data_IF_437034382794
#
_entry.id   IF_437034382794
#
_cell.length_a   1.000
_cell.length_b   1.000
_cell.length_c   1.000
_cell.angle_alpha   90.00
_cell.angle_beta   90.00
_cell.angle_gamma   90.00
#
_symmetry.space_group_name_H-M   'P 1'
#
loop_
_entity.id
_entity.type
_entity.pdbx_description
1 polymer ?
#
# COMPACT_ATOMS: atom_id res chain seq x y z
N UNK A 1 -27.13 4.80 -26.79
CA UNK A 1 -26.07 3.66 -27.37
C UNK A 1 -26.90 2.51 -27.52
N UNK A 2 -26.25 1.47 -28.68
CA UNK A 2 -26.90 0.20 -28.66
C UNK A 2 -26.02 -0.89 -27.80
N UNK A 3 -26.84 -1.85 -27.35
CA UNK A 3 -26.68 -2.78 -26.35
C UNK A 3 -25.15 -3.59 -27.39
N UNK A 4 -23.91 -4.27 -27.12
CA UNK A 4 -23.41 -4.75 -27.73
C UNK A 4 -23.25 -6.55 -27.34
N UNK A 5 -22.92 -7.21 -28.13
CA UNK A 5 -22.90 -8.79 -28.22
C UNK A 5 -21.32 -8.82 -26.82
N UNK A 6 -21.37 -9.24 -26.30
CA UNK A 6 -20.44 -9.84 -25.27
C UNK A 6 -20.15 -11.19 -24.95
N UNK A 7 -19.85 -11.81 -25.78
CA UNK A 7 -19.76 -13.55 -25.73
C UNK A 7 -18.47 -13.95 -24.36
N UNK A 8 -17.72 -13.34 -24.94
CA UNK A 8 -16.34 -13.57 -23.94
C UNK A 8 -16.71 -12.79 -22.64
N UNK A 9 -16.95 -11.82 -22.53
CA UNK A 9 -17.36 -11.45 -20.90
C UNK A 9 -18.45 -12.38 -20.07
N UNK A 10 -19.90 -12.57 -20.76
CA UNK A 10 -20.85 -13.44 -20.58
C UNK A 10 -19.79 -14.52 -19.78
N UNK A 11 -18.74 -15.30 -20.19
CA UNK A 11 -17.93 -16.58 -19.43
C UNK A 11 -17.84 -16.18 -18.11
N UNK A 12 -17.13 -14.69 -18.08
CA UNK A 12 -16.70 -13.97 -17.10
C UNK A 12 -17.29 -13.89 -15.68
N UNK A 13 -18.68 -13.80 -16.40
CA UNK A 13 -20.30 -13.39 -14.99
C UNK A 13 -20.49 -14.90 -14.83
N UNK A 14 -20.24 -15.71 -15.50
CA UNK A 14 -20.60 -17.18 -14.88
C UNK A 14 -20.13 -17.38 -13.14
N UNK A 15 -21.28 -18.38 -12.50
CA UNK A 15 -20.34 -18.19 -11.17
C UNK A 15 -21.17 -17.87 -9.70
N UNK A 16 -20.87 -18.24 -8.84
CA UNK A 16 -21.43 -17.70 -7.42
C UNK A 16 -21.29 -16.38 -7.33
N UNK A 17 -20.27 -15.27 -7.60
CA UNK A 17 -19.11 -14.76 -6.80
C UNK A 17 -19.72 -13.19 -7.80
N UNK A 18 -19.92 -11.92 -7.45
CA UNK A 18 -20.36 -11.08 -7.87
C UNK A 18 -19.32 -10.63 -9.29
N UNK A 19 -19.23 -10.05 -10.24
CA UNK A 19 -18.12 -10.16 -11.53
C UNK A 19 -18.28 -8.43 -12.11
N UNK A 20 -17.60 -8.20 -12.17
CA UNK A 20 -16.89 -6.47 -12.88
C UNK A 20 -17.97 -6.27 -14.29
N UNK A 21 -18.26 -8.06 -15.01
CA UNK A 21 -19.26 -7.31 -15.84
C UNK A 21 -20.62 -7.43 -15.56
N UNK A 22 -21.23 -8.12 -14.55
CA UNK A 22 -22.57 -7.82 -13.81
C UNK A 22 -22.69 -6.49 -13.15
N UNK A 23 -21.93 -5.78 -12.74
CA UNK A 23 -21.32 -4.47 -12.13
C UNK A 23 -21.34 -3.40 -13.28
N UNK A 24 -20.35 -4.01 -14.42
CA UNK A 24 -20.94 -3.06 -15.90
C UNK A 24 -22.49 -3.11 -16.46
N UNK A 25 -22.72 -4.00 -16.20
CA UNK A 25 -24.25 -4.40 -17.28
C UNK A 25 -25.12 -3.66 -16.13
N UNK A 26 -25.01 -3.70 -15.21
CA UNK A 26 -26.04 -2.96 -13.63
C UNK A 26 -26.04 -1.94 -14.27
N UNK A 27 -24.87 -1.40 -14.29
CA UNK A 27 -25.13 0.37 -14.86
C UNK A 27 -25.50 0.80 -15.75
N UNK A 28 -25.13 -0.23 -17.22
CA UNK A 28 -25.12 0.34 -18.18
C UNK A 28 -27.09 0.89 -18.45
N UNK A 29 -27.78 -0.17 -17.89
CA UNK A 29 -29.57 -0.01 -17.82
C UNK A 29 -29.61 1.36 -17.16
N UNK A 30 -28.52 2.27 -16.34
CA UNK A 30 -28.66 3.55 -15.98
C UNK A 30 -28.30 4.68 -16.90
N UNK A 31 -26.92 4.38 -17.24
CA UNK A 31 -25.68 5.01 -18.11
C UNK A 31 -25.59 4.37 -19.26
N UNK A 32 -26.05 4.77 -20.70
CA UNK A 32 -26.15 3.94 -21.68
C UNK A 32 -24.49 3.56 -22.29
N UNK A 33 -23.98 5.19 -21.59
CA UNK A 33 -22.19 5.12 -22.05
C UNK A 33 -21.43 3.83 -21.81
N UNK A 34 -22.18 3.25 -20.60
CA UNK A 34 -21.77 1.82 -19.98
C UNK A 34 -21.51 0.71 -21.05
N UNK A 35 -22.66 0.78 -22.06
CA UNK A 35 -22.65 0.00 -23.16
C UNK A 35 -21.80 0.04 -24.18
N UNK A 36 -20.76 1.35 -23.96
CA UNK A 36 -19.64 1.16 -25.06
C UNK A 36 -18.97 0.78 -23.96
N UNK A 37 -18.42 0.58 -22.84
CA UNK A 37 -17.38 0.14 -22.08
C UNK A 37 -17.20 -2.03 -21.73
N UNK A 38 -18.34 -1.92 -22.16
CA UNK A 38 -18.56 -3.79 -22.61
C UNK A 38 -18.24 -3.60 -23.77
N UNK A 39 -18.60 -3.31 -24.66
CA UNK A 39 -18.56 -3.64 -26.15
C UNK A 39 -16.98 -3.10 -26.38
N UNK A 40 -16.33 -2.15 -26.24
CA UNK A 40 -14.78 -2.12 -26.41
C UNK A 40 -14.05 -2.88 -25.20
N UNK A 41 -14.19 -3.51 -24.00
CA UNK A 41 -13.87 -4.61 -22.91
C UNK A 41 -13.56 -6.04 -23.32
N UNK A 42 -14.67 -5.80 -24.65
CA UNK A 42 -14.90 -7.49 -25.23
C UNK A 42 -14.39 -7.38 -26.50
N UNK A 43 -14.50 -6.12 -27.15
CA UNK A 43 -12.95 -6.13 -28.50
C UNK A 43 -11.32 -6.50 -27.63
N UNK A 44 -11.23 -5.72 -26.45
CA UNK A 44 -9.74 -5.82 -26.00
C UNK A 44 -10.05 -7.63 -25.49
N UNK A 45 -10.78 -8.51 -24.88
CA UNK A 45 -10.64 -9.47 -24.96
C UNK A 45 -10.42 -10.53 -26.18
N UNK A 46 -11.35 -10.36 -27.58
CA UNK A 46 -10.95 -10.89 -28.40
C UNK A 46 -9.65 -10.38 -29.10
N UNK A 47 -8.86 -9.38 -28.64
CA UNK A 47 -7.98 -9.05 -29.92
C UNK A 47 -6.77 -9.31 -28.90
N UNK A 48 -6.93 -9.26 -27.94
CA UNK A 48 -5.79 -9.84 -26.51
C UNK A 48 -5.11 -8.82 -26.19
N UNK A 49 -5.50 -7.21 -26.78
CA UNK A 49 -4.64 -6.04 -26.30
C UNK A 49 -5.63 -5.36 -25.89
N UNK A 50 -5.38 -4.59 -25.07
CA UNK A 50 -5.98 -3.55 -24.14
C UNK A 50 -6.64 -1.63 -25.35
N UNK A 51 -7.92 -1.45 -25.33
CA UNK A 51 -8.15 -0.82 -26.77
C UNK A 51 -8.41 0.29 -25.84
N UNK A 52 -7.93 0.87 -24.83
CA UNK A 52 -7.69 1.93 -23.67
C UNK A 52 -6.38 2.94 -23.90
N UNK A 53 -6.10 3.92 -24.39
CA UNK A 53 -5.14 4.48 -24.34
C UNK A 53 -4.77 5.86 -23.10
N UNK A 54 -3.16 5.73 -22.29
CA UNK A 54 -3.52 6.51 -21.76
C UNK A 54 -2.84 7.67 -22.43
N UNK A 55 -3.03 9.36 -21.92
CA UNK A 55 -2.71 10.43 -22.68
C UNK A 55 -2.78 11.72 -21.74
N UNK A 56 -1.54 12.76 -22.21
CA UNK A 56 -1.80 13.76 -22.15
C UNK A 56 -2.17 14.52 -20.63
N UNK A 57 -1.96 15.62 -20.18
CA UNK A 57 -1.90 16.08 -18.68
C UNK A 57 -3.57 16.36 -18.76
N UNK A 58 -4.07 16.25 -18.07
CA UNK A 58 -5.89 16.43 -17.96
C UNK A 58 -5.82 16.40 -16.79
N UNK A 59 -6.54 18.01 -16.38
CA UNK A 59 -6.58 18.16 -14.92
C UNK A 59 -8.11 19.08 -15.27
N UNK A 60 -8.14 19.68 -13.74
CA UNK A 60 -9.71 20.78 -13.52
C UNK A 60 -8.55 22.60 -13.48
N UNK A 61 -9.05 22.89 -13.11
CA UNK A 61 -8.33 24.88 -12.67
C UNK A 61 -7.50 24.43 -11.77
N UNK A 62 -6.32 24.70 -11.32
CA UNK A 62 -5.26 24.83 -10.58
C UNK A 62 -4.66 23.45 -10.35
N UNK A 63 -5.35 22.62 -10.48
CA UNK A 63 -4.86 20.89 -10.74
C UNK A 63 -4.10 20.36 -12.10
N UNK A 64 -3.17 19.96 -11.76
CA UNK A 64 -2.17 19.39 -13.01
C UNK A 64 -1.81 17.77 -12.57
N UNK A 65 -3.02 16.95 -11.29
CA UNK A 65 -2.80 15.97 -10.83
C UNK A 65 -4.20 15.46 -10.46
N UNK A 66 -4.42 14.05 -9.99
CA UNK A 66 -5.96 13.82 -9.65
C UNK A 66 -6.45 13.55 -10.48
N UNK A 67 -5.98 13.38 -11.84
CA UNK A 67 -7.22 13.15 -13.28
C UNK A 67 -5.75 12.18 -14.14
N UNK A 68 -6.47 11.03 -14.72
CA UNK A 68 -5.90 10.31 -15.12
C UNK A 68 -6.68 10.45 -16.70
N UNK A 69 -5.89 10.92 -17.23
CA UNK A 69 -6.41 11.01 -19.14
C UNK A 69 -7.06 9.53 -19.46
N UNK A 70 -7.86 8.88 -20.22
CA UNK A 70 -7.59 7.56 -20.86
C UNK A 70 -8.77 7.91 -21.81
N UNK A 71 -8.69 7.57 -22.89
CA UNK A 71 -8.93 7.13 -24.57
C UNK A 71 -9.59 6.33 -25.09
N UNK A 72 -10.43 6.28 -25.53
CA UNK A 72 -10.47 4.80 -26.98
C UNK A 72 -9.72 5.14 -27.79
N UNK A 73 -8.74 4.42 -28.15
CA UNK A 73 -7.99 4.16 -30.14
C UNK A 73 -9.50 3.56 -31.23
N UNK A 74 -9.96 3.28 -30.30
CA UNK A 74 -11.40 2.80 -31.81
C UNK A 74 -12.83 3.76 -31.43
N UNK A 75 -12.96 5.13 -31.11
CA UNK A 75 -14.05 5.73 -30.63
C UNK A 75 -14.78 6.04 -31.76
N UNK A 76 -14.64 5.62 -32.91
CA UNK A 76 -16.03 5.67 -33.65
C UNK A 76 -16.96 4.79 -33.73
N UNK A 77 -16.32 3.26 -33.33
CA UNK A 77 -17.01 2.09 -32.71
C UNK A 77 -17.24 2.46 -31.28
N UNK A 78 -17.07 2.80 -30.38
CA UNK A 78 -17.30 2.98 -28.88
C UNK A 78 -17.33 4.73 -28.44
N UNK A 79 -18.36 5.51 -28.98
CA UNK A 79 -18.11 6.67 -28.96
C UNK A 79 -18.55 7.49 -27.04
N UNK A 80 -19.39 6.16 -26.50
CA UNK A 80 -19.71 6.65 -24.97
C UNK A 80 -18.40 6.83 -24.40
N UNK A 81 -17.29 6.19 -24.95
CA UNK A 81 -15.86 6.08 -24.02
C UNK A 81 -14.86 6.75 -24.68
N UNK A 82 -15.21 7.55 -25.93
CA UNK A 82 -14.11 8.14 -26.78
C UNK A 82 -12.92 9.06 -25.51
N UNK A 83 -13.15 9.45 -24.69
CA UNK A 83 -12.71 9.84 -23.49
C UNK A 83 -13.45 9.65 -21.94
N UNK A 84 -13.02 8.76 -21.27
CA UNK A 84 -13.36 7.92 -19.62
C UNK A 84 -12.10 7.82 -19.18
N UNK A 85 -12.35 9.39 -18.81
CA UNK A 85 -11.04 9.88 -17.62
C UNK A 85 -11.32 8.98 -16.28
N UNK A 86 -10.04 9.14 -15.92
CA UNK A 86 -10.18 8.46 -14.39
C UNK A 86 -9.97 9.45 -13.66
N UNK A 87 -11.16 9.77 -12.39
CA UNK A 87 -10.81 10.57 -11.46
C UNK A 87 -10.14 9.73 -9.97
N UNK A 88 -9.26 10.25 -9.40
CA UNK A 88 -9.00 10.19 -7.80
C UNK A 88 -9.53 11.25 -7.15
N UNK A 89 -10.07 10.71 -6.05
CA UNK A 89 -10.56 11.49 -4.84
C UNK A 89 -9.53 10.79 -3.19
N UNK A 90 -9.42 12.22 -3.08
CA UNK A 90 -8.44 11.84 -1.42
C UNK A 90 -9.44 11.30 -1.04
N UNK A 91 -8.97 10.01 0.23
CA UNK A 91 -9.85 9.67 0.64
C UNK A 91 -9.73 10.21 2.41
N UNK A 92 -10.30 10.15 3.40
CA UNK A 92 -9.80 10.03 4.83
C UNK A 92 -9.09 9.18 5.14
N UNK A 93 -8.32 9.74 6.30
CA UNK A 93 -6.89 8.92 6.64
C UNK A 93 -7.78 7.72 7.73
N UNK A 94 -6.82 6.23 7.51
CA UNK A 94 -7.46 5.16 7.34
C UNK A 94 -8.77 4.80 6.31
N UNK A 95 -9.05 5.93 5.81
CA UNK A 95 -10.18 5.48 4.43
C UNK A 95 -11.96 4.94 5.21
N UNK A 96 -11.85 5.75 6.34
CA UNK A 96 -13.20 5.48 6.99
C UNK A 96 -14.28 5.82 6.28
N UNK A 97 -15.31 5.69 5.70
CA UNK A 97 -16.37 6.31 5.42
C UNK A 97 -17.65 5.86 6.33
N UNK A 98 -18.51 6.98 6.71
CA UNK A 98 -19.78 7.17 6.58
C UNK A 98 -20.59 6.35 5.92
N UNK A 99 -21.39 5.96 6.09
CA UNK A 99 -22.29 5.13 4.55
C UNK A 99 -23.06 6.44 4.42
N UNK A 100 -23.69 7.04 4.61
CA UNK A 100 -24.12 8.56 4.35
C UNK A 100 -22.95 9.30 3.01
N UNK A 101 -22.22 9.89 3.88
CA UNK A 101 -20.78 9.95 2.73
C UNK A 101 -20.58 9.20 1.39
N UNK A 102 -20.75 8.08 1.63
CA UNK A 102 -20.23 7.25 0.72
C UNK A 102 -21.13 6.99 -0.34
N UNK A 103 -22.56 7.10 0.32
CA UNK A 103 -23.34 7.27 -0.52
C UNK A 103 -23.69 8.62 -1.41
N UNK A 104 -23.32 9.80 -1.12
CA UNK A 104 -23.22 11.16 -1.08
C UNK A 104 -21.81 10.86 -2.63
N UNK A 105 -20.81 10.72 -1.95
CA UNK A 105 -19.82 10.45 -3.42
C UNK A 105 -19.79 9.70 -4.41
N UNK A 106 -21.02 8.84 -4.25
CA UNK A 106 -21.37 7.42 -5.27
C UNK A 106 -22.28 8.16 -5.73
N UNK A 107 -23.66 9.18 -5.34
CA UNK A 107 -24.22 9.71 -6.20
C UNK A 107 -24.14 10.93 -6.95
N UNK A 108 -22.62 11.60 -6.55
CA UNK A 108 -21.89 12.34 -7.44
C UNK A 108 -21.68 11.85 -8.42
N UNK A 109 -20.75 10.88 -8.38
CA UNK A 109 -20.15 10.20 -9.47
C UNK A 109 -21.23 9.73 -10.26
N UNK A 110 -22.73 9.40 -10.02
CA UNK A 110 -23.62 9.06 -10.94
C UNK A 110 -23.82 10.30 -11.97
N UNK A 111 -23.92 10.93 -11.11
CA UNK A 111 -24.37 12.72 -11.47
C UNK A 111 -23.43 13.08 -12.67
N UNK A 112 -21.89 12.81 -12.56
CA UNK A 112 -21.11 13.80 -13.57
C UNK A 112 -20.08 12.25 -13.94
N UNK A 113 -20.02 10.84 -13.85
CA UNK A 113 -19.32 9.97 -14.46
C UNK A 113 -19.87 8.53 -14.71
N UNK A 114 -19.44 7.53 -15.06
CA UNK A 114 -20.37 6.61 -15.22
C UNK A 114 -20.99 5.99 -14.13
N UNK A 115 -20.40 5.80 -13.28
CA UNK A 115 -20.95 5.37 -11.93
C UNK A 115 -20.59 3.96 -11.13
N UNK A 116 -18.94 3.96 -12.06
CA UNK A 116 -18.04 2.32 -11.83
C UNK A 116 -17.00 3.36 -11.10
N UNK A 117 -16.45 2.38 -10.02
CA UNK A 117 -15.66 3.17 -8.71
C UNK A 117 -14.70 1.61 -8.77
N UNK A 118 -13.66 2.27 -8.24
CA UNK A 118 -12.51 1.15 -7.75
C UNK A 118 -11.85 0.98 -6.57
N UNK A 119 -11.94 0.67 -5.59
CA UNK A 119 -10.84 0.98 -4.34
C UNK A 119 -9.38 0.41 -4.77
N UNK A 120 -8.79 1.65 -4.83
CA UNK A 120 -7.34 1.54 -4.80
C UNK A 120 -6.71 1.13 -3.93
N UNK A 121 -5.83 -0.09 -3.66
CA UNK A 121 -5.12 -0.74 -2.28
C UNK A 121 -3.81 0.02 -2.62
N UNK A 122 -3.23 0.43 -3.47
CA UNK A 122 -1.58 0.71 -3.07
C UNK A 122 -1.68 2.39 -3.01
N UNK A 123 -2.87 3.01 -3.06
CA UNK A 123 -2.49 4.56 -2.82
C UNK A 123 -4.09 5.32 -2.09
N UNK A 124 -3.74 6.03 -1.07
CA UNK A 124 -5.26 6.84 -0.33
C UNK A 124 -6.14 7.06 -1.16
N UNK A 125 -6.54 6.41 -2.06
CA UNK A 125 -7.27 7.06 -3.23
C UNK A 125 -8.40 6.01 -3.59
N UNK A 126 -9.92 6.72 -3.40
CA UNK A 126 -10.91 5.90 -4.20
C UNK A 126 -10.90 6.38 -5.79
N UNK A 127 -11.10 5.41 -6.66
CA UNK A 127 -11.07 5.39 -8.24
C UNK A 127 -11.98 5.69 -8.31
N UNK A 128 -12.55 6.39 -9.48
CA UNK A 128 -13.58 7.14 -9.90
C UNK A 128 -13.32 6.69 -11.39
N UNK A 129 -13.98 5.36 -12.32
CA UNK A 129 -13.75 4.99 -13.26
C UNK A 129 -14.73 6.21 -14.40
N UNK A 130 -14.10 6.48 -15.28
CA UNK A 130 -15.09 7.10 -16.62
C UNK A 130 -15.70 8.64 -16.47
N UNK A 131 -14.99 9.76 -16.54
CA UNK A 131 -15.98 10.95 -16.91
C UNK A 131 -15.25 11.49 -18.42
N UNK A 132 -16.09 12.32 -19.03
CA UNK A 132 -15.93 13.10 -19.93
C UNK A 132 -15.27 14.12 -19.67
N UNK A 133 -14.59 14.72 -20.80
CA UNK A 133 -13.43 16.10 -20.20
C UNK A 133 -14.30 17.45 -19.83
N UNK A 134 -15.78 17.15 -20.40
CA UNK A 134 -16.50 18.31 -20.29
C UNK A 134 -17.19 18.33 -18.87
N UNK A 135 -16.89 17.30 -18.33
CA UNK A 135 -17.61 16.72 -16.56
C UNK A 135 -17.06 16.82 -15.51
N UNK A 136 -15.27 17.35 -15.63
CA UNK A 136 -14.59 17.21 -14.79
C UNK A 136 -14.70 18.42 -14.26
N UNK A 137 -14.40 19.84 -14.34
CA UNK A 137 -14.33 21.12 -13.96
C UNK A 137 -15.51 21.16 -13.06
N UNK A 138 -17.62 20.65 -13.10
CA UNK A 138 -18.56 20.42 -12.47
C UNK A 138 -18.07 19.75 -11.04
N UNK A 139 -17.85 18.45 -11.74
CA UNK A 139 -17.64 17.02 -10.86
C UNK A 139 -16.52 17.97 -9.57
N UNK A 140 -15.50 18.32 -10.35
CA UNK A 140 -14.22 18.84 -9.17
C UNK A 140 -15.38 20.07 -8.21
N UNK A 141 -15.67 21.02 -8.67
CA UNK A 141 -16.72 22.07 -8.14
C UNK A 141 -17.26 21.50 -6.83
N UNK A 142 -18.81 20.17 -7.49
CA UNK A 142 -19.58 19.72 -6.51
C UNK A 142 -18.93 18.81 -5.53
N UNK A 143 -17.70 18.30 -5.59
CA UNK A 143 -16.84 17.32 -4.74
C UNK A 143 -16.18 18.26 -3.84
N UNK A 144 -15.02 19.66 -4.19
CA UNK A 144 -15.07 20.22 -3.37
C UNK A 144 -15.87 21.45 -2.16
N UNK A 145 -16.87 21.70 -2.90
CA UNK A 145 -17.83 22.65 -2.42
C UNK A 145 -19.20 21.89 -1.40
N UNK A 146 -19.84 20.24 -1.76
CA UNK A 146 -20.56 19.81 -1.37
C UNK A 146 -20.24 18.85 -0.75
N UNK A 147 -19.18 18.02 -0.98
CA UNK A 147 -18.74 16.98 0.15
C UNK A 147 -17.47 17.29 0.88
N UNK A 148 -16.95 18.16 0.63
CA UNK A 148 -15.68 18.81 1.26
C UNK A 148 -14.95 17.94 1.07
N UNK A 149 -14.12 17.28 -0.46
CA UNK A 149 -13.72 16.28 -0.58
C UNK A 149 -12.69 16.80 -1.60
N UNK A 150 -10.86 16.17 -1.73
CA UNK A 150 -10.67 16.58 -2.65
C UNK A 150 -9.87 15.54 -3.38
N UNK A 151 -9.59 16.13 -4.82
CA UNK A 151 -8.79 15.18 -5.60
C UNK A 151 -7.40 14.12 -4.84
N UNK A 152 -7.23 12.79 -5.16
CA UNK A 152 -5.68 12.42 -4.77
C UNK A 152 -4.62 12.89 -5.76
N UNK A 153 -3.76 12.45 -5.50
CA UNK A 153 -2.52 12.71 -6.30
C UNK A 153 -2.20 11.56 -7.60
N UNK A 154 -2.01 12.56 -8.72
CA UNK A 154 -1.66 11.50 -10.28
C UNK A 154 -0.34 12.21 -10.83
N UNK A 155 0.19 10.86 -11.80
CA UNK A 155 1.21 11.97 -12.41
C UNK A 155 2.86 11.68 -11.93
N UNK A 156 3.64 12.97 -11.96
CA UNK A 156 4.54 12.97 -11.18
C UNK A 156 5.00 14.22 -10.17
N UNK A 157 4.01 13.53 -9.60
CA UNK A 157 3.35 14.40 -7.76
C UNK A 157 3.28 13.28 -6.83
N UNK A 158 3.71 14.06 -5.83
CA UNK A 158 3.13 13.06 -4.15
C UNK A 158 1.58 12.11 -4.54
N UNK A 159 1.39 11.04 -4.95
CA UNK A 159 0.42 9.97 -4.57
C UNK A 159 -0.17 10.13 -3.02
N UNK A 160 -1.45 10.22 -3.11
CA UNK A 160 -2.05 9.95 -2.00
C UNK A 160 -1.54 9.64 -1.02
N UNK A 161 -1.35 10.05 0.40
CA UNK A 161 -0.99 8.73 1.44
C UNK A 161 -1.61 8.46 1.54
N UNK A 162 -1.48 7.23 2.43
CA UNK A 162 -1.86 5.76 2.60
C UNK A 162 -1.64 5.23 4.23
N UNK A 163 -1.98 5.02 5.03
CA UNK A 163 -1.94 4.60 6.17
C UNK A 163 -3.05 3.05 6.65
N UNK A 164 -2.62 1.75 7.76
CA UNK A 164 -3.08 1.09 8.26
C UNK A 164 -4.21 1.66 9.48
N UNK A 165 -5.04 1.16 10.33
CA UNK A 165 -5.71 1.41 11.07
C UNK A 165 -5.53 2.02 12.10
N UNK A 166 -4.17 2.15 12.54
CA UNK A 166 -3.32 2.38 13.28
C UNK A 166 -3.54 2.34 15.24
N UNK A 167 -3.67 3.32 15.69
CA UNK A 167 -4.15 3.23 17.18
C UNK A 167 -5.64 2.98 17.26
N UNK A 168 -6.34 3.62 16.05
CA UNK A 168 -7.96 3.70 16.50
C UNK A 168 -8.44 2.58 16.40
N UNK A 169 -7.67 1.68 15.97
CA UNK A 169 -8.54 -0.05 15.74
C UNK A 169 -7.69 -1.41 16.47
N UNK A 170 -6.37 -0.64 16.56
CA UNK A 170 -4.92 -1.44 16.63
C UNK A 170 -4.31 -1.37 17.72
N UNK A 171 -4.20 -3.02 18.74
CA UNK A 171 -3.25 -2.46 19.69
C UNK A 171 -1.61 -2.91 19.53
N UNK A 172 -1.43 -2.89 18.65
CA UNK A 172 0.24 -2.94 18.20
C UNK A 172 0.58 -1.57 17.60
N UNK A 173 -0.36 -0.85 16.86
CA UNK A 173 0.42 0.30 16.67
C UNK A 173 1.36 1.44 17.14
N UNK A 174 2.60 1.54 16.84
CA UNK A 174 3.73 2.18 17.66
C UNK A 174 3.41 3.63 17.52
N UNK A 175 2.62 4.23 16.70
CA UNK A 175 2.65 5.53 16.65
C UNK A 175 1.32 5.99 15.99
N UNK A 176 0.75 6.97 16.24
CA UNK A 176 -0.47 7.78 15.41
C UNK A 176 -0.07 7.58 13.95
N UNK A 177 -0.85 6.46 13.40
CA UNK A 177 -0.97 6.82 11.97
C UNK A 177 -1.44 7.25 11.12
N UNK A 178 -2.96 7.22 11.71
CA UNK A 178 -4.13 8.75 11.35
C UNK A 178 -4.15 9.84 10.75
N UNK A 179 -2.83 10.52 12.65
CA UNK A 179 -3.20 11.98 12.67
C UNK A 179 -1.33 11.93 11.64
N UNK A 180 -0.83 11.20 11.46
CA UNK A 180 0.18 11.65 10.91
C UNK A 180 -0.07 11.78 9.36
N UNK A 181 -0.86 10.63 8.80
CA UNK A 181 -1.26 10.18 7.33
C UNK A 181 -2.00 12.23 6.91
N UNK A 182 -3.28 12.01 8.02
CA UNK A 182 -3.71 13.52 7.94
C UNK A 182 -3.06 14.18 7.92
N UNK A 183 -2.12 14.74 8.70
CA UNK A 183 -1.10 16.17 9.11
C UNK A 183 -0.03 16.17 7.29
N UNK A 184 0.41 15.06 7.14
CA UNK A 184 1.13 15.29 6.16
C UNK A 184 0.48 15.12 4.67
N UNK A 185 -0.85 14.45 4.77
CA UNK A 185 -1.62 15.18 3.67
C UNK A 185 -2.06 16.21 3.49
N UNK A 186 -1.83 17.10 4.50
CA UNK A 186 -3.26 18.49 4.52
C UNK A 186 -1.39 19.17 4.63
N UNK A 187 -0.40 19.03 4.92
CA UNK A 187 1.00 19.82 4.65
C UNK A 187 1.22 19.86 3.59
N UNK A 188 1.42 18.94 2.75
CA UNK A 188 1.90 18.35 1.20
C UNK A 188 0.57 18.58 -0.23
N UNK A 189 -0.01 19.34 0.20
CA UNK A 189 -1.43 19.61 -0.58
C UNK A 189 -1.10 20.21 -2.08
N UNK A 190 0.26 21.14 -2.14
CA UNK A 190 0.87 21.52 -3.04
C UNK A 190 1.41 20.42 -4.36
N UNK A 191 1.99 19.36 -3.36
CA UNK A 191 2.88 18.23 -4.14
C UNK A 191 2.19 17.05 -4.64
N UNK A 192 0.79 17.03 -3.98
CA UNK A 192 -0.43 16.24 -4.74
C UNK A 192 -0.88 16.75 -5.59
N UNK A 193 -1.47 18.28 -6.02
CA UNK A 193 -2.59 18.58 -7.05
C UNK A 193 -1.34 19.05 -7.82
N UNK A 194 -0.32 19.20 -8.08
CA UNK A 194 0.48 20.28 -8.82
C UNK A 194 2.10 18.99 -9.38
N UNK A 195 2.45 19.05 -10.95
CA UNK A 195 3.65 18.30 -10.60
C UNK A 195 4.63 18.92 -10.22
N UNK A 196 5.72 18.20 -9.56
CA UNK A 196 6.69 18.40 -8.38
C UNK A 196 7.74 17.95 -8.43
N UNK A 197 7.98 16.75 -9.13
CA UNK A 197 8.96 15.57 -8.93
C UNK A 197 9.30 14.98 -9.91
N UNK A 198 10.93 14.63 -10.36
CA UNK A 198 10.83 13.81 -11.50
C UNK A 198 10.27 12.33 -11.95
N UNK A 199 9.39 11.76 -10.67
CA UNK A 199 8.44 11.28 -11.30
C UNK A 199 7.30 11.11 -9.72
N UNK A 200 6.86 9.95 -9.63
CA UNK A 200 5.57 9.80 -8.73
C UNK A 200 6.42 9.58 -7.20
N UNK A 201 6.12 9.97 -6.27
CA UNK A 201 6.67 9.65 -4.96
C UNK A 201 4.89 9.20 -3.99
N UNK A 202 4.94 8.20 -3.20
CA UNK A 202 4.18 7.93 -2.17
C UNK A 202 4.93 7.68 -0.76
N UNK A 203 3.98 8.13 -0.14
CA UNK A 203 4.17 8.03 1.46
C UNK A 203 2.78 6.67 1.55
N UNK A 204 3.56 5.67 2.92
CA UNK A 204 2.40 5.23 3.45
C UNK A 204 3.03 4.66 4.83
N UNK A 205 1.98 4.43 5.47
CA UNK A 205 2.07 4.86 7.18
C UNK A 205 1.46 3.17 7.78
N UNK A 206 2.47 2.84 8.75
CA UNK A 206 2.12 1.20 9.08
C UNK A 206 2.33 1.21 10.36
N UNK A 207 1.62 1.19 11.41
CA UNK A 207 1.98 1.28 13.05
C UNK A 207 2.65 0.21 13.70
N UNK A 208 3.18 -0.67 12.58
CA UNK A 208 4.11 -1.48 13.10
C UNK A 208 4.77 -2.45 11.96
N UNK A 209 4.98 -3.52 12.30
CA UNK A 209 6.11 -4.29 11.19
C UNK A 209 5.43 -5.46 10.72
N UNK A 210 4.23 -5.39 10.79
CA UNK A 210 3.16 -6.45 10.14
C UNK A 210 2.42 -5.80 9.08
N UNK A 211 3.20 -4.55 8.32
CA UNK A 211 2.76 -3.59 7.19
C UNK A 211 1.77 -3.94 6.53
N UNK A 212 0.20 -3.50 7.32
CA UNK A 212 -0.98 -4.14 6.61
C UNK A 212 -0.91 -3.18 5.31
N UNK A 213 -0.77 -1.89 4.98
CA UNK A 213 -0.80 -1.43 3.67
C UNK A 213 0.48 -1.47 3.04
N UNK A 214 1.39 -2.55 3.04
CA UNK A 214 2.71 -2.88 2.25
C UNK A 214 3.17 -1.82 1.67
N UNK A 215 4.04 -1.10 2.65
CA UNK A 215 4.88 0.11 2.47
C UNK A 215 5.95 -0.37 2.26
N UNK A 216 6.33 -1.72 2.85
CA UNK A 216 8.26 -1.72 2.68
C UNK A 216 7.76 -2.43 0.76
N UNK A 217 6.58 -3.01 0.35
CA UNK A 217 6.61 -3.35 -1.31
C UNK A 217 6.37 -1.76 -2.05
N UNK A 218 5.83 -0.92 -1.26
CA UNK A 218 4.91 0.10 -2.34
C UNK A 218 4.92 1.04 -2.24
N UNK A 219 5.88 1.98 -1.24
CA UNK A 219 6.19 3.22 -0.79
C UNK A 219 7.03 3.81 -1.16
N UNK A 220 7.43 5.13 -1.76
CA UNK A 220 9.00 5.26 -1.74
C UNK A 220 9.68 5.77 -0.27
N UNK A 221 8.66 6.00 0.21
CA UNK A 221 8.74 6.42 1.86
C UNK A 221 8.16 5.81 2.59
N UNK A 222 8.38 4.91 3.71
CA UNK A 222 7.65 3.68 4.66
C UNK A 222 7.78 4.40 5.80
N UNK A 223 7.01 4.70 6.04
CA UNK A 223 6.78 4.72 8.11
C UNK A 223 6.60 3.65 8.40
N UNK A 224 7.28 2.43 9.47
CA UNK A 224 7.08 1.38 9.83
C UNK A 224 7.05 1.70 11.55
N UNK A 225 6.03 1.73 12.10
CA UNK A 225 6.10 1.23 13.56
C UNK A 225 7.01 0.21 14.19
N UNK A 226 7.75 1.29 15.37
CA UNK A 226 8.92 0.30 16.19
C UNK A 226 8.69 0.57 17.45
N UNK A 227 9.90 0.14 18.31
CA UNK A 227 9.82 0.28 19.62
C UNK A 227 11.86 0.13 19.85
N UNK A 228 12.36 1.31 21.14
CA UNK A 228 13.40 1.28 20.63
C UNK A 228 14.01 0.24 22.30
N UNK A 229 12.96 0.25 22.89
CA UNK A 229 13.48 -0.30 24.42
C UNK A 229 12.75 -2.00 24.29
N UNK A 230 12.75 -2.64 25.62
CA UNK A 230 12.98 -3.62 25.51
C UNK A 230 10.97 -4.24 25.35
N UNK A 231 11.18 -5.12 24.11
CA UNK A 231 9.78 -5.91 24.84
C UNK A 231 9.00 -6.01 25.88
N UNK A 232 7.71 -5.68 26.42
CA UNK A 232 7.25 -6.00 27.02
C UNK A 232 6.60 -7.55 27.78
N UNK A 233 6.91 -7.98 28.79
CA UNK A 233 6.08 -9.61 28.83
C UNK A 233 6.14 -10.01 30.20
N UNK A 234 4.12 -9.79 30.10
CA UNK A 234 3.54 -10.32 31.14
C UNK A 234 3.93 -12.09 31.21
N UNK A 235 4.98 -12.30 32.02
CA UNK A 235 5.05 -13.58 32.57
C UNK A 235 3.86 -14.24 33.27
N UNK A 236 3.33 -13.76 34.18
CA UNK A 236 1.62 -14.71 34.30
C UNK A 236 0.83 -14.90 32.85
N UNK A 237 0.56 -14.42 32.28
CA UNK A 237 -0.26 -14.46 30.80
C UNK A 237 0.72 -15.46 30.10
N UNK A 238 2.00 -15.36 29.79
CA UNK A 238 2.72 -16.72 29.14
C UNK A 238 2.24 -17.59 29.94
N UNK A 239 2.46 -18.10 31.32
CA UNK A 239 2.21 -19.35 31.67
C UNK A 239 0.48 -19.47 31.83
N UNK A 240 -0.45 -18.86 31.21
CA UNK A 240 -1.70 -19.14 30.84
C UNK A 240 -1.66 -19.22 29.41
N UNK A 241 -0.90 -18.84 28.35
CA UNK A 241 -0.57 -19.57 27.19
C UNK A 241 -0.10 -20.91 27.43
N UNK A 242 0.73 -21.20 27.87
CA UNK A 242 1.21 -22.67 28.11
C UNK A 242 0.66 -23.95 28.51
N UNK A 243 0.06 -23.20 29.86
CA UNK A 243 -1.33 -23.96 30.53
C UNK A 243 -2.39 -24.29 29.47
N UNK A 244 -2.61 -23.55 28.49
CA UNK A 244 -3.60 -23.86 27.33
C UNK A 244 -5.20 -22.90 27.58
N UNK A 245 -4.79 -22.21 29.02
CA UNK A 245 -5.89 -21.29 29.42
C UNK A 245 -6.09 -19.98 28.55
N UNK A 246 -5.22 -19.45 27.71
CA UNK A 246 -5.68 -18.94 26.60
C UNK A 246 -5.42 -19.11 25.35
N UNK A 247 -5.85 -18.99 24.51
CA UNK A 247 -5.52 -19.32 22.88
C UNK A 247 -4.79 -18.62 22.08
N UNK A 248 -4.03 -18.83 21.44
CA UNK A 248 -2.75 -18.32 20.78
C UNK A 248 -3.95 -17.19 19.56
N UNK A 249 -2.95 -16.22 18.88
CA UNK A 249 -2.89 -15.62 18.05
C UNK A 249 -4.31 -14.89 18.06
N UNK A 250 -4.61 -14.58 19.35
CA UNK A 250 -5.32 -13.78 20.05
C UNK A 250 -6.81 -13.83 19.86
N UNK A 251 -6.85 -15.43 20.16
CA UNK A 251 -8.57 -16.46 20.22
C UNK A 251 -8.47 -16.55 18.73
N UNK A 252 -8.07 -15.89 17.51
CA UNK A 252 -8.45 -16.22 16.32
C UNK A 252 -8.62 -18.06 16.05
N UNK A 253 -7.78 -19.05 16.74
CA UNK A 253 -8.08 -20.17 16.81
C UNK A 253 -9.31 -20.90 17.62
N UNK A 254 -9.71 -19.88 18.47
CA UNK A 254 -10.69 -20.77 19.36
C UNK A 254 -12.12 -21.35 19.21
N UNK A 255 -11.98 -22.55 19.56
CA UNK A 255 -12.97 -23.50 19.04
C UNK A 255 -13.02 -24.18 17.71
N UNK A 256 -11.52 -24.01 17.19
CA UNK A 256 -10.81 -24.55 16.33
C UNK A 256 -9.85 -26.19 17.26
N UNK A 257 -9.65 -27.21 16.26
CA UNK A 257 -8.83 -28.12 16.83
C UNK A 257 -7.46 -28.30 16.52
N UNK A 258 -6.69 -27.03 16.81
CA UNK A 258 -5.44 -26.82 16.08
C UNK A 258 -4.46 -27.77 17.01
N UNK A 259 -4.76 -28.66 18.13
CA UNK A 259 -3.86 -29.02 18.92
C UNK A 259 -3.64 -28.09 20.15
N UNK A 260 -2.88 -28.65 20.86
CA UNK A 260 -2.26 -27.68 22.39
C UNK A 260 -1.04 -27.41 21.62
N UNK A 261 -1.03 -25.85 22.00
CA UNK A 261 -0.39 -24.43 22.27
C UNK A 261 1.14 -25.18 22.53
N UNK A 262 1.95 -25.21 21.84
CA UNK A 262 3.95 -25.51 22.04
C UNK A 262 4.12 -24.22 21.83
N UNK A 263 4.92 -23.11 22.81
CA UNK A 263 5.51 -22.20 22.91
C UNK A 263 7.26 -22.54 22.21
N UNK A 264 7.72 -23.28 22.43
CA UNK A 264 8.82 -23.60 21.64
C UNK A 264 8.53 -24.08 20.42
N UNK A 265 7.80 -24.80 20.13
CA UNK A 265 7.72 -24.88 18.00
C UNK A 265 7.09 -23.75 17.55
N UNK A 266 5.67 -22.93 18.50
CA UNK A 266 4.93 -21.85 17.53
C UNK A 266 5.56 -20.49 18.05
N UNK A 267 6.32 -20.23 19.04
CA UNK A 267 6.94 -18.72 19.20
C UNK A 267 8.62 -18.78 18.93
N UNK A 268 9.17 -20.24 19.80
CA UNK A 268 10.75 -19.61 19.94
C UNK A 268 11.52 -20.42 18.60
N UNK A 269 11.36 -21.26 18.40
CA UNK A 269 11.98 -21.85 17.37
C UNK A 269 11.15 -20.85 15.62
N UNK A 270 10.60 -20.60 15.76
CA UNK A 270 10.12 -19.61 14.56
C UNK A 270 10.55 -18.24 15.04
N UNK A 271 11.48 -17.64 15.68
CA UNK A 271 12.21 -16.23 16.44
C UNK A 271 13.20 -16.18 15.26
N UNK A 272 13.23 -15.34 14.13
CA UNK A 272 14.23 -15.19 13.03
C UNK A 272 15.29 -14.63 13.30
N UNK A 273 16.07 -14.75 14.66
CA UNK A 273 17.06 -13.98 15.04
C UNK A 273 17.22 -14.81 16.63
N UNK A 274 16.65 -16.07 16.96
CA UNK A 274 17.19 -17.33 18.03
C UNK A 274 17.46 -16.19 19.14
N UNK A 275 16.96 -15.15 19.13
CA UNK A 275 16.70 -13.69 20.59
C UNK A 275 15.55 -14.66 21.60
N UNK A 276 15.44 -15.32 21.95
CA UNK A 276 13.94 -16.03 22.66
C UNK A 276 14.58 -17.62 23.18
N UNK A 277 14.20 -17.59 24.95
CA UNK A 277 14.38 -19.02 25.09
C UNK A 277 13.40 -18.64 26.92
N UNK A 278 12.80 -20.19 26.63
CA UNK A 278 12.67 -20.77 28.25
C UNK A 278 13.43 -20.57 29.43
N UNK A 279 13.46 -20.07 30.67
CA UNK A 279 14.52 -20.45 31.86
C UNK A 279 13.33 -21.10 32.90
N UNK A 280 13.24 -21.95 32.60
CA UNK A 280 12.18 -22.43 33.91
C UNK A 280 10.84 -22.17 32.99
N UNK A 281 9.78 -21.49 33.65
CA UNK A 281 8.85 -21.51 33.45
C UNK A 281 8.31 -19.47 32.87
N UNK A 282 9.72 -18.80 32.82
CA UNK A 282 9.07 -17.61 32.59
C UNK A 282 10.04 -17.61 31.02
N UNK A 283 9.32 -16.87 30.14
CA UNK A 283 10.05 -16.40 28.88
C UNK A 283 11.05 -15.42 28.68
N UNK A 284 12.18 -15.22 27.61
CA UNK A 284 13.23 -14.60 28.27
C UNK A 284 13.84 -14.24 26.67
N UNK A 285 13.69 -12.98 26.77
CA UNK A 285 14.47 -12.60 25.33
C UNK A 285 15.67 -11.62 25.42
N UNK A 286 16.43 -11.44 24.66
CA UNK A 286 17.56 -10.58 24.17
C UNK A 286 17.31 -9.83 23.00
N UNK A 287 16.54 -8.30 23.60
CA UNK A 287 16.55 -7.09 23.03
C UNK A 287 17.32 -6.69 22.25
N UNK A 288 18.45 -6.94 22.14
CA UNK A 288 19.45 -6.75 21.44
C UNK A 288 19.76 -7.48 19.98
N UNK A 289 19.25 -8.62 20.35
CA UNK A 289 19.14 -9.47 18.82
C UNK A 289 17.42 -9.28 18.23
N UNK A 290 16.56 -8.34 18.77
CA UNK A 290 15.41 -8.56 18.30
C UNK A 290 15.22 -7.52 17.14
N UNK A 291 14.92 -8.33 16.41
CA UNK A 291 14.31 -7.75 15.00
C UNK A 291 12.95 -7.19 14.90
N UNK A 292 12.44 -6.82 15.63
CA UNK A 292 10.96 -6.36 15.99
C UNK A 292 9.95 -6.85 14.94
N UNK A 293 9.88 -7.72 14.36
CA UNK A 293 9.22 -8.48 13.17
C UNK A 293 7.87 -8.70 13.79
N UNK A 294 7.74 -8.82 15.05
CA UNK A 294 6.05 -8.85 16.01
C UNK A 294 5.21 -10.44 15.56
N UNK A 295 5.84 -11.44 15.02
CA UNK A 295 5.87 -12.59 15.27
C UNK A 295 5.25 -13.34 16.76
N UNK A 296 6.40 -13.12 17.77
CA UNK A 296 5.55 -13.69 19.19
C UNK A 296 4.86 -12.99 19.62
N UNK A 297 4.48 -11.38 19.07
CA UNK A 297 3.49 -10.70 19.86
C UNK A 297 2.12 -10.92 19.03
N UNK A 298 2.14 -11.10 17.88
CA UNK A 298 1.12 -11.80 16.90
C UNK A 298 0.56 -12.88 17.41
N UNK A 299 1.37 -14.00 18.06
CA UNK A 299 1.02 -15.60 18.53
C UNK A 299 0.34 -15.05 20.51
N UNK A 300 1.20 -14.55 21.09
CA UNK A 300 1.18 -14.26 22.62
C UNK A 300 0.43 -12.41 22.57
N UNK A 301 -0.35 -11.86 22.47
CA UNK A 301 -0.58 -10.82 22.18
C UNK A 301 -1.15 -10.25 23.54
N UNK A 302 -1.41 -11.23 24.55
CA UNK A 302 -2.04 -10.86 25.79
C UNK A 302 -0.71 -10.72 26.98
N UNK A 303 0.30 -11.59 26.33
CA UNK A 303 1.32 -11.91 27.34
C UNK A 303 2.60 -10.96 27.04
N UNK A 304 2.90 -10.24 24.82
CA UNK A 304 4.28 -9.64 24.83
C UNK A 304 3.37 -8.42 24.07
N UNK A 305 3.90 -7.34 24.04
CA UNK A 305 3.57 -6.04 23.86
C UNK A 305 4.89 -5.47 22.99
N UNK A 306 4.54 -4.15 22.56
CA UNK A 306 5.32 -3.70 21.80
C UNK A 306 6.67 -2.52 23.24
N UNK A 307 7.74 -2.58 23.15
CA UNK A 307 8.34 -1.55 23.80
C UNK A 307 7.82 -0.71 24.33
N UNK A 308 7.65 0.29 25.53
CA UNK A 308 6.86 1.34 25.41
C UNK A 308 7.64 3.16 25.31
N UNK A 309 9.42 2.46 24.42
CA UNK A 309 9.77 3.75 24.02
C UNK A 309 9.26 3.80 22.48
N UNK A 310 8.14 3.76 22.10
CA UNK A 310 7.73 3.95 20.91
C UNK A 310 7.84 4.86 19.65
N UNK A 311 7.65 4.77 17.95
CA UNK A 311 8.33 5.45 17.37
C UNK A 311 8.12 4.80 15.75
N UNK A 312 8.90 5.12 14.72
CA UNK A 312 9.20 4.93 13.45
C UNK A 312 10.10 3.83 12.96
N UNK A 313 10.75 3.04 12.06
CA UNK A 313 11.46 3.07 11.02
C UNK A 313 11.24 3.89 9.83
N UNK A 314 12.24 3.75 9.38
CA UNK A 314 12.37 5.22 7.82
C UNK A 314 13.02 3.79 7.00
N UNK A 315 12.28 3.67 6.18
CA UNK A 315 12.59 2.99 4.94
C UNK A 315 12.43 3.24 3.83
N UNK A 316 13.01 3.20 2.42
CA UNK A 316 13.13 3.86 1.58
C UNK A 316 13.35 3.42 0.14
N UNK A 317 12.39 3.89 -1.12
CA UNK A 317 13.09 3.14 -2.45
C UNK A 317 12.27 1.86 -2.81
N UNK A 318 11.06 1.03 -2.20
CA UNK A 318 10.11 0.40 -2.75
C UNK A 318 9.33 0.88 -4.33
N UNK A 319 9.47 -0.09 -5.22
CA UNK A 319 8.77 0.11 -6.61
C UNK A 319 8.48 -0.85 -6.46
N UNK A 320 6.93 -1.65 -7.33
CA UNK A 320 6.49 -2.70 -7.95
C UNK A 320 6.96 -2.74 -9.44
N UNK A 321 7.27 -4.19 -9.54
CA UNK A 321 8.48 -4.28 -10.83
C UNK A 321 7.73 -3.52 -12.56
N UNK A 322 8.51 -3.11 -12.71
CA UNK A 322 8.02 -2.40 -14.07
C UNK A 322 9.08 -3.69 -15.25
N UNK A 323 10.02 -3.47 -15.04
CA UNK A 323 10.82 -4.02 -16.51
C UNK A 323 12.29 -4.73 -15.55
N UNK A 324 12.52 -4.16 -14.42
CA UNK A 324 13.78 -4.62 -13.96
C UNK A 324 13.67 -5.50 -12.17
N UNK A 325 12.03 -6.02 -12.20
CA UNK A 325 11.54 -6.70 -10.85
C UNK A 325 11.25 -6.03 -10.17
N UNK A 326 10.98 -6.48 -8.59
CA UNK A 326 10.13 -5.61 -7.57
C UNK A 326 11.65 -5.69 -6.80
N UNK A 327 11.66 -4.00 -6.59
CA UNK A 327 12.64 -3.71 -5.35
C UNK A 327 12.22 -3.47 -3.96
N UNK A 328 12.02 -3.82 -2.77
CA UNK A 328 11.86 -3.14 -1.83
C UNK A 328 12.23 -2.21 -0.99
N UNK A 329 12.08 -1.69 -0.25
CA UNK A 329 12.01 -0.35 0.22
C UNK A 329 13.58 -1.12 1.11
N UNK A 330 14.78 0.06 1.51
CA UNK A 330 15.76 0.00 2.31
C UNK A 330 15.54 0.43 3.52
N UNK A 331 16.32 0.42 4.89
CA UNK A 331 16.49 0.95 6.16
C UNK A 331 17.03 1.78 5.31
N UNK A 332 16.59 2.74 6.38
CA UNK A 332 17.16 4.43 6.28
C UNK A 332 17.43 4.57 7.62
N UNK A 333 16.59 4.66 8.47
CA UNK A 333 16.88 5.49 10.00
C UNK A 333 16.02 4.05 10.36
N UNK A 334 16.49 3.46 11.66
CA UNK A 334 16.51 2.18 12.37
C UNK A 334 15.10 3.14 13.06
N UNK A 335 15.05 3.95 13.92
CA UNK A 335 14.44 4.63 14.79
C UNK A 335 14.06 6.06 14.73
N UNK A 336 12.94 6.72 14.38
CA UNK A 336 12.71 8.56 14.85
C UNK A 336 11.16 8.33 15.70
N UNK A 337 10.99 9.63 16.48
CA UNK A 337 9.91 9.59 17.20
C UNK A 337 9.10 10.15 15.90
N UNK A 338 7.78 9.66 16.26
CA UNK A 338 6.55 10.23 15.20
C UNK A 338 5.38 10.64 16.01
N UNK A 339 5.72 11.73 16.27
CA UNK A 339 4.62 12.75 17.31
C UNK A 339 4.10 13.73 16.73
N UNK A 340 2.42 14.13 17.19
CA UNK A 340 1.85 15.59 17.06
C UNK A 340 2.44 16.51 17.99
N UNK A 341 3.14 16.36 18.45
CA UNK A 341 3.87 17.38 20.02
C UNK A 341 4.74 18.58 18.94
N UNK A 342 5.37 17.70 18.38
CA UNK A 342 6.09 18.85 17.46
C UNK A 342 5.61 18.90 15.34
N UNK A 343 4.68 18.49 15.49
CA UNK A 343 3.82 18.69 14.08
C UNK A 343 4.67 17.82 13.34
N UNK A 344 5.05 17.01 13.68
CA UNK A 344 5.86 15.76 12.69
C UNK A 344 6.75 16.63 12.31
N UNK A 345 7.77 17.22 12.79
CA UNK A 345 8.71 17.95 12.02
C UNK A 345 9.83 17.33 11.76
N UNK A 346 9.99 16.27 12.41
CA UNK A 346 11.33 15.98 12.20
C UNK A 346 11.21 14.46 11.42
N UNK A 347 9.72 13.85 11.07
CA UNK A 347 9.97 13.10 9.80
C UNK A 347 9.69 14.52 8.48
N UNK A 348 8.96 15.62 8.57
CA UNK A 348 9.23 16.09 7.39
C UNK A 348 10.65 16.89 7.03
N UNK A 349 11.26 16.73 7.80
CA UNK A 349 13.10 17.62 7.51
C UNK A 349 13.55 16.37 6.68
N UNK A 350 13.03 15.16 7.01
CA UNK A 350 13.67 13.83 6.04
C UNK A 350 13.40 13.69 4.80
N UNK A 351 11.89 13.96 5.13
CA UNK A 351 11.23 14.19 3.55
C UNK A 351 11.77 15.20 2.63
N UNK A 352 12.23 16.47 3.04
CA UNK A 352 12.35 17.53 2.26
C UNK A 352 13.99 17.30 1.89
N UNK A 353 14.66 16.92 2.58
CA UNK A 353 15.64 16.41 2.48
C UNK A 353 16.07 15.64 1.25
N UNK A 354 15.24 14.49 1.27
CA UNK A 354 15.25 13.80 0.84
C UNK A 354 14.46 13.92 -0.95
N UNK A 355 13.48 15.19 -0.73
CA UNK A 355 13.36 15.58 -1.80
C UNK A 355 13.92 16.44 -2.98
N UNK A 356 14.87 17.63 -2.18
CA UNK A 356 15.60 18.46 -2.35
C UNK A 356 17.20 17.58 -2.92
N UNK A 357 17.29 16.65 -2.54
CA UNK A 357 18.15 15.70 -3.13
C UNK A 357 18.06 15.05 -4.16
N UNK A 358 16.70 14.35 -4.86
CA UNK A 358 16.34 13.89 -5.46
C UNK A 358 15.70 14.61 -6.81
N UNK A 359 15.03 15.67 -6.45
CA UNK A 359 15.42 17.12 -7.62
C UNK A 359 16.51 17.35 -8.11
N UNK A 360 17.33 17.29 -7.68
CA UNK A 360 18.51 17.36 -7.93
C UNK A 360 19.11 16.22 -9.04
N UNK A 361 19.55 15.46 -7.96
CA UNK A 361 20.15 14.22 -8.99
C UNK A 361 19.36 13.12 -9.57
N UNK A 362 17.97 13.39 -9.69
CA UNK A 362 17.04 12.50 -10.25
C UNK A 362 16.90 12.93 -11.98
N UNK A 363 16.59 11.59 -12.51
CA UNK A 363 16.52 11.27 -13.92
C UNK A 363 14.55 11.65 -14.18
N UNK A 364 14.67 12.39 -15.40
CA UNK A 364 12.43 12.41 -15.56
C UNK A 364 12.59 10.95 -15.62
N UNK A 365 11.34 10.32 -14.89
CA UNK A 365 10.94 9.30 -14.66
C UNK A 365 11.35 8.32 -14.19
N UNK A 366 12.41 8.69 -13.10
CA UNK A 366 12.88 8.14 -12.40
C UNK A 366 12.45 7.79 -10.68
N UNK A 367 12.35 6.79 -10.29
CA UNK A 367 11.48 6.52 -8.62
C UNK A 367 13.29 7.30 -8.22
N UNK A 368 12.92 7.43 -6.81
CA UNK A 368 13.73 7.65 -5.74
C UNK A 368 14.34 6.70 -5.65
N UNK A 369 13.91 5.14 -5.54
CA UNK A 369 15.23 3.94 -5.38
C UNK A 369 15.55 3.95 -6.32
N UNK A 370 15.68 4.29 -7.91
CA UNK A 370 15.75 4.05 -8.97
C UNK A 370 16.96 4.69 -8.89
N UNK A 371 16.81 5.94 -8.25
CA UNK A 371 18.23 7.24 -8.11
C UNK A 371 19.23 6.28 -7.04
N UNK A 372 18.64 6.30 -5.98
CA UNK A 372 19.46 5.52 -5.06
C UNK A 372 20.19 4.37 -5.39
N UNK A 373 19.51 3.04 -5.99
CA UNK A 373 20.38 2.15 -6.85
C UNK A 373 21.15 2.92 -7.83
N UNK A 374 21.36 3.89 -8.64
CA UNK A 374 22.04 4.37 -9.68
C UNK A 374 23.38 5.11 -9.06
N UNK A 375 22.89 5.86 -7.46
CA UNK A 375 23.83 6.64 -6.87
C UNK A 375 24.94 5.56 -5.98
N UNK A 376 24.26 5.04 -5.55
CA UNK A 376 24.33 4.01 -4.34
C UNK A 376 24.22 4.35 -3.16
N UNK A 377 23.56 3.30 -2.54
CA UNK A 377 23.23 4.28 -0.96
C UNK A 377 24.33 4.55 -0.17
N UNK A 378 25.50 4.27 -0.25
CA UNK A 378 26.40 4.43 0.69
C UNK A 378 26.61 6.20 0.80
N UNK A 379 26.21 6.72 -1.12
CA UNK A 379 26.39 8.11 -1.12
C UNK A 379 25.25 8.68 -0.63
N UNK A 380 23.90 7.87 -0.75
CA UNK A 380 23.11 8.53 -0.43
C UNK A 380 22.58 9.11 1.05
N UNK A 381 23.12 7.82 1.89
CA UNK A 381 23.04 7.67 3.29
C UNK A 381 24.30 9.13 4.20
N UNK A 382 25.48 9.22 3.07
CA UNK A 382 26.23 10.29 3.25
C UNK A 382 25.54 11.90 3.22
N UNK A 383 25.24 11.62 2.05
CA UNK A 383 24.09 12.98 1.36
C UNK A 383 23.04 13.33 2.96
N UNK A 384 22.60 12.13 2.92
CA UNK A 384 21.14 12.75 3.97
C UNK A 384 22.17 12.89 5.35
N UNK A 385 23.16 13.41 5.69
CA UNK A 385 23.96 13.18 7.28
C UNK A 385 23.61 12.17 8.20
N UNK A 386 23.79 10.84 7.52
CA UNK A 386 23.32 10.15 8.16
C UNK A 386 24.40 8.97 8.54
N UNK A 387 24.39 8.03 9.64
CA UNK A 387 25.67 6.89 9.90
C UNK A 387 24.93 5.60 9.48
N UNK A 388 26.07 4.70 8.77
CA UNK A 388 25.37 3.63 8.70
C UNK A 388 25.54 2.76 9.74
N UNK A 389 24.45 1.74 9.71
CA UNK A 389 23.74 0.83 11.12
C UNK A 389 24.20 -0.39 11.09
N UNK A 390 24.61 -1.39 11.54
CA UNK A 390 24.89 -2.88 11.55
C UNK A 390 24.03 -3.57 10.23
N UNK A 391 22.46 -3.24 10.53
CA UNK A 391 21.45 -3.89 9.52
C UNK A 391 21.95 -2.99 8.24
N UNK A 392 23.04 -2.40 7.70
CA UNK A 392 22.88 -1.71 6.25
C UNK A 392 24.19 -2.80 5.55
N UNK A 393 25.04 -3.66 6.44
CA UNK A 393 25.79 -4.60 6.15
C UNK A 393 25.55 -5.42 4.86
N UNK A 394 26.36 -5.99 4.30
CA UNK A 394 26.01 -6.70 3.09
C UNK A 394 25.91 -8.28 3.10
N UNK A 395 26.77 -8.58 4.27
CA UNK A 395 26.18 -9.64 4.58
C UNK A 395 25.37 -10.63 4.65
N UNK A 396 24.60 -11.33 4.12
CA UNK A 396 23.50 -11.85 3.95
C UNK A 396 22.94 -11.89 5.54
N UNK A 397 21.92 -11.59 6.17
CA UNK A 397 21.39 -12.57 6.95
C UNK A 397 20.46 -13.59 6.87
N UNK A 398 20.06 -14.40 7.28
CA UNK A 398 19.24 -15.43 7.03
C UNK A 398 17.81 -14.79 6.66
N UNK A 399 17.03 -15.35 5.92
CA UNK A 399 15.74 -14.79 5.67
C UNK A 399 14.62 -14.98 6.52
N UNK A 400 14.35 -14.26 7.58
CA UNK A 400 13.03 -14.96 8.57
C UNK A 400 11.93 -15.17 8.24
N UNK A 401 11.95 -15.26 6.86
CA UNK A 401 10.16 -15.82 6.51
C UNK A 401 10.83 -17.05 5.81
N UNK A 402 12.20 -17.78 5.48
CA UNK A 402 12.44 -19.23 4.74
C UNK A 402 12.07 -20.47 5.81
N UNK A 403 10.80 -20.53 6.18
CA UNK A 403 10.44 -21.84 7.01
C UNK A 403 10.86 -23.18 5.86
N UNK A 404 11.30 -23.39 5.60
CA UNK A 404 11.57 -24.87 4.68
C UNK A 404 12.96 -25.04 4.18
N UNK A 405 13.46 -26.13 4.33
CA UNK A 405 14.79 -26.37 3.70
C UNK A 405 14.32 -27.28 2.42
N UNK A 406 14.77 -27.10 1.31
CA UNK A 406 14.66 -26.87 0.00
C UNK A 406 14.19 -28.51 -0.13
N UNK A 407 14.58 -29.65 0.24
CA UNK A 407 13.88 -30.93 0.21
C UNK A 407 12.81 -30.99 0.90
N UNK A 408 12.54 -30.23 1.76
CA UNK A 408 10.84 -30.24 2.47
C UNK A 408 9.55 -29.38 0.67
N UNK A 409 10.33 -29.12 -0.03
CA UNK A 409 9.51 -28.25 -0.78
C UNK A 409 9.67 -29.29 -2.48
N UNK A 410 8.49 -30.10 -2.45
CA UNK A 410 8.70 -30.79 -3.93
C UNK A 410 8.75 -29.67 -5.31
N UNK A 411 9.74 -29.87 -6.07
CA UNK A 411 10.37 -28.93 -7.23
C UNK A 411 10.31 -27.25 -6.55
N UNK A 412 11.19 -27.24 -5.48
CA UNK A 412 11.24 -25.95 -4.82
C UNK A 412 12.28 -25.08 -5.15
N UNK A 413 13.80 -24.76 -4.72
CA UNK A 413 14.28 -23.87 -5.45
C UNK A 413 15.48 -24.61 -6.40
N UNK A 414 14.89 -26.32 -6.41
CA UNK A 414 15.38 -26.50 -8.23
C UNK A 414 15.04 -25.92 -9.60
N UNK A 415 14.31 -25.06 -9.57
CA UNK A 415 13.83 -24.06 -10.27
C UNK A 415 15.41 -23.18 -11.25
N UNK A 416 15.56 -24.08 -12.53
CA UNK A 416 16.07 -22.96 -13.21
C UNK A 416 15.79 -21.51 -13.36
N UNK A 417 16.26 -20.50 -12.87
CA UNK A 417 15.85 -19.17 -13.12
C UNK A 417 15.86 -18.60 -14.52
N UNK A 418 16.81 -19.03 -15.13
CA UNK A 418 16.66 -18.70 -16.67
C UNK A 418 15.92 -19.78 -17.30
N UNK A 419 15.41 -20.91 -17.19
CA UNK A 419 14.43 -21.21 -17.81
C UNK A 419 13.15 -20.75 -17.85
N UNK A 420 12.92 -20.30 -16.36
CA UNK A 420 11.72 -19.79 -16.06
C UNK A 420 11.73 -17.71 -16.75
N UNK A 421 12.48 -17.52 -16.51
CA UNK A 421 12.96 -16.20 -17.63
C UNK A 421 12.64 -16.27 -18.74
N UNK A 422 12.67 -17.55 -19.80
CA UNK A 422 13.22 -17.52 -20.74
C UNK A 422 11.62 -18.29 -21.62
N UNK A 423 10.60 -18.79 -20.27
CA UNK A 423 9.04 -19.22 -20.20
C UNK A 423 8.47 -17.58 -20.37
N UNK A 424 9.13 -17.06 -19.88
CA UNK A 424 7.98 -16.07 -19.59
C UNK A 424 8.78 -14.04 -20.09
N UNK A 425 9.45 -14.78 -20.84
CA UNK A 425 10.12 -13.35 -22.05
C UNK A 425 9.48 -13.79 -23.20
N UNK A 426 8.37 -12.68 -23.47
CA UNK A 426 7.42 -12.87 -24.56
C UNK A 426 6.79 -11.90 -25.28
#
# INVERSE_FOLDING_TARGET
>A
MAKHDTPLLDELEKGPWPSFVSDIKRQAEKNPDCWDILGQVELSYKDKITHWKHGGIVGVFGYGGGIVGRYSDVPKQFPGVEHFHTVRVNQPASKYYSTENLRALMALWDKHGSGMTNMHGSTGDIILLGCRTEALEPFFWDLTHDLKQDLGGSGSNLRTPANCLGQSRCEWSCYDTEEACHHLTMHYQDEIHRPAFPYKFKFKFSGCANDCVAALARSDFAVIGTWRDNIRIDQASVKEYVAGNIASNGGAHAGGDWGAFDIQAEVIDLCPTDCMWMEGDELKIDDSECTRCMHCINVMPRALRPGADQGASICMGAKAPILDGAQFATLIIPFIKVSADNEFENVIDVIENVWDWWMEVGKNRERVGETMQRVGLPTFIKVMGLEPIPQMVKEPRSNPYVFWADEEVPGGFERDVDEFRKRHAA
#
